data_IF_592724642728
#
_entry.id   IF_592724642728
#
_cell.length_a   1.000
_cell.length_b   1.000
_cell.length_c   1.000
_cell.angle_alpha   90.00
_cell.angle_beta   90.00
_cell.angle_gamma   90.00
#
_symmetry.space_group_name_H-M   'P 1'
#
loop_
_entity.id
_entity.type
_entity.pdbx_description
1 polymer ?
#
# COMPACT_ATOMS: atom_id res chain seq x y z
N UNK A 1 7.93 4.63 5.22
CA UNK A 1 7.62 5.92 5.26
C UNK A 1 6.37 6.39 5.00
N UNK A 2 5.72 7.49 6.23
CA UNK A 2 4.74 7.87 6.11
C UNK A 2 4.02 9.25 5.10
N UNK A 3 3.77 9.81 4.22
CA UNK A 3 3.69 10.99 3.96
C UNK A 3 2.24 11.40 3.62
N UNK A 4 1.82 12.63 4.68
CA UNK A 4 0.77 13.28 4.88
C UNK A 4 0.53 14.39 3.47
N UNK A 5 -0.43 13.99 2.67
CA UNK A 5 -0.34 14.43 1.53
C UNK A 5 -0.53 16.21 1.50
N UNK A 6 -1.42 16.39 2.07
CA UNK A 6 -1.73 17.59 2.37
C UNK A 6 -0.78 18.30 2.94
N UNK A 7 -0.10 18.24 3.99
CA UNK A 7 1.03 18.89 4.80
C UNK A 7 2.14 18.84 4.05
N UNK A 8 2.34 18.03 2.93
CA UNK A 8 3.73 17.46 2.56
C UNK A 8 4.80 17.04 3.45
N UNK A 9 4.33 16.28 4.52
CA UNK A 9 5.36 15.83 5.77
C UNK A 9 5.80 14.61 5.54
N UNK A 10 6.74 14.25 5.78
CA UNK A 10 6.77 13.04 5.91
C UNK A 10 7.63 12.08 7.27
N UNK A 11 7.12 11.30 7.57
CA UNK A 11 7.33 10.93 9.37
C UNK A 11 7.59 9.05 8.83
N UNK A 12 8.88 8.77 9.42
CA UNK A 12 9.77 7.68 9.65
C UNK A 12 8.98 6.63 10.48
N UNK A 13 8.62 5.49 9.84
CA UNK A 13 8.42 4.32 10.92
C UNK A 13 9.22 3.40 11.10
N UNK A 14 10.01 2.82 12.38
CA UNK A 14 10.29 1.96 12.37
C UNK A 14 9.94 0.89 11.68
N UNK A 15 11.19 -0.20 11.77
CA UNK A 15 11.36 -1.69 10.96
C UNK A 15 10.49 -2.50 12.00
N UNK A 16 9.84 -3.37 11.65
CA UNK A 16 8.75 -3.96 12.23
C UNK A 16 8.64 -5.45 11.49
N UNK A 17 9.13 -6.65 12.05
CA UNK A 17 8.62 -8.07 11.35
C UNK A 17 7.02 -8.31 10.95
N UNK A 18 6.85 -7.84 11.88
CA UNK A 18 5.16 -8.09 11.63
C UNK A 18 4.69 -7.27 10.77
N UNK A 19 4.92 -5.89 10.47
CA UNK A 19 4.37 -4.79 9.67
C UNK A 19 5.03 -5.77 8.08
N UNK A 20 6.12 -6.23 7.55
CA UNK A 20 6.28 -6.97 6.88
C UNK A 20 5.31 -8.23 6.68
N UNK A 21 5.05 -9.28 8.01
CA UNK A 21 4.24 -9.89 7.86
C UNK A 21 3.02 -9.87 7.26
N UNK A 22 2.10 -8.57 7.57
CA UNK A 22 0.88 -8.43 7.80
C UNK A 22 0.90 -7.85 6.32
N UNK A 23 1.91 -6.79 5.71
CA UNK A 23 1.72 -6.51 4.44
C UNK A 23 1.75 -7.23 3.26
N UNK A 24 2.29 -8.55 3.31
CA UNK A 24 2.41 -9.70 2.81
C UNK A 24 0.99 -10.57 2.73
N UNK A 25 0.17 -10.33 3.37
CA UNK A 25 -1.20 -10.91 3.70
C UNK A 25 -2.14 -10.22 2.78
N UNK A 26 -1.96 -8.80 3.15
CA UNK A 26 -2.84 -8.05 2.30
C UNK A 26 -2.43 -7.69 0.49
N UNK A 27 -1.46 -8.13 0.48
CA UNK A 27 -1.12 -7.94 -0.69
C UNK A 27 -1.88 -9.68 -1.83
N UNK A 28 -1.84 -10.51 -0.82
CA UNK A 28 -2.51 -11.76 -1.17
C UNK A 28 -3.78 -11.60 -1.10
N UNK A 29 -4.70 -10.40 -1.09
CA UNK A 29 -5.77 -10.30 -1.07
C UNK A 29 -6.33 -9.34 -2.06
N UNK A 30 -5.65 -9.22 -3.10
CA UNK A 30 -5.82 -8.29 -3.98
C UNK A 30 -7.09 -8.81 -4.67
N UNK A 31 -8.29 -7.85 -5.11
CA UNK A 31 -9.21 -9.05 -5.59
C UNK A 31 -10.01 -7.69 -7.10
N UNK A 32 -9.63 -7.22 -7.25
CA UNK A 32 -10.11 -5.88 -8.60
C UNK A 32 -8.97 -4.67 -8.09
N UNK A 33 -8.84 -3.91 -9.39
CA UNK A 33 -8.57 -3.44 -9.76
C UNK A 33 -9.29 -1.60 -9.38
N UNK A 34 -8.17 -0.21 -9.32
CA UNK A 34 -9.01 0.72 -8.72
C UNK A 34 -9.58 1.30 -9.81
N UNK A 35 -10.48 1.70 -10.61
CA UNK A 35 -11.49 2.00 -11.50
C UNK A 35 -11.27 4.02 -11.14
N UNK A 36 -10.82 4.36 -10.45
CA UNK A 36 -10.77 6.03 -10.35
C UNK A 36 -10.07 7.08 -11.54
N UNK A 37 -10.66 7.92 -11.78
CA UNK A 37 -9.95 9.08 -12.79
C UNK A 37 -8.58 9.19 -12.46
N UNK A 38 -8.88 9.84 -10.76
CA UNK A 38 -7.76 10.50 -10.07
C UNK A 38 -7.43 9.42 -8.69
N UNK A 39 -6.75 8.56 -9.02
CA UNK A 39 -6.19 7.24 -7.60
C UNK A 39 -5.72 8.32 -6.41
N UNK A 40 -4.81 8.81 -6.50
CA UNK A 40 -4.55 9.34 -5.92
C UNK A 40 -4.80 10.77 -5.35
N UNK A 41 -5.34 10.70 -3.91
CA UNK A 41 -5.88 11.75 -3.30
C UNK A 41 -5.67 13.15 -2.75
N UNK A 42 -6.03 14.23 -2.64
CA UNK A 42 -5.58 15.64 -2.55
C UNK A 42 -5.07 15.21 -0.66
N UNK A 43 -5.65 14.58 0.32
CA UNK A 43 -5.79 14.43 1.68
C UNK A 43 -5.80 13.08 1.51
N UNK A 44 -5.22 12.72 3.24
CA UNK A 44 -4.84 11.39 3.28
C UNK A 44 -3.30 11.23 3.08
N UNK A 45 -3.19 10.01 3.41
CA UNK A 45 -1.46 9.42 3.56
C UNK A 45 -1.44 8.41 2.45
N UNK A 46 0.02 8.30 2.23
CA UNK A 46 0.42 7.94 1.36
C UNK A 46 1.56 6.43 2.65
N UNK A 47 1.58 5.10 2.50
CA UNK A 47 2.39 4.55 3.32
C UNK A 47 3.40 3.66 2.76
N UNK A 48 4.77 4.00 2.73
CA UNK A 48 5.19 3.81 1.84
C UNK A 48 5.91 2.18 2.44
N UNK A 49 6.30 0.71 1.91
CA UNK A 49 6.13 -0.28 2.81
C UNK A 49 7.63 -0.76 2.25
N UNK A 50 9.16 -1.32 2.32
CA UNK A 50 9.53 -1.87 1.84
C UNK A 50 9.35 -3.18 2.02
N UNK A 51 9.21 -4.32 1.43
CA UNK A 51 9.01 -5.57 0.92
C UNK A 51 10.79 -6.33 1.08
N UNK A 52 11.46 -7.19 2.21
CA UNK A 52 12.49 -7.46 2.39
C UNK A 52 11.85 -9.18 2.88
N UNK A 53 12.51 -10.29 1.92
CA UNK A 53 12.72 -10.44 0.48
C UNK A 53 11.84 -9.90 -0.27
N UNK A 54 11.89 -9.40 -1.47
CA UNK A 54 10.95 -8.86 -2.91
C UNK A 54 10.08 -10.26 -3.00
N UNK A 55 8.78 -9.71 -3.14
CA UNK A 55 7.56 -10.46 -2.94
C UNK A 55 7.20 -10.75 -4.55
N UNK A 56 7.28 -12.02 -5.06
CA UNK A 56 6.81 -12.36 -6.57
C UNK A 56 5.21 -11.86 -6.17
N UNK A 57 4.47 -11.07 -7.26
CA UNK A 57 3.16 -11.23 -7.52
C UNK A 57 2.93 -11.32 -8.65
N UNK A 58 1.68 -12.38 -8.63
CA UNK A 58 0.98 -12.73 -10.01
C UNK A 58 -0.71 -12.58 -9.88
N UNK A 59 -0.67 -12.17 -10.70
CA UNK A 59 -2.96 -12.32 -10.87
C UNK A 59 -2.71 -11.80 -12.54
N UNK A 60 -4.34 -11.68 -12.80
CA UNK A 60 -4.56 -11.72 -14.22
C UNK A 60 -4.15 -10.50 -14.32
N UNK A 61 -3.66 -9.20 -13.85
CA UNK A 61 -3.31 -7.51 -14.19
C UNK A 61 -1.91 -7.64 -14.21
N UNK A 62 -1.32 -8.39 -13.78
CA UNK A 62 0.55 -8.07 -13.58
C UNK A 62 0.75 -9.52 -12.83
N UNK A 63 2.66 -9.61 -13.52
CA UNK A 63 3.19 -10.70 -12.72
C UNK A 63 4.82 -9.74 -13.03
N UNK A 64 4.93 -9.59 -11.76
CA UNK A 64 5.99 -9.00 -11.54
C UNK A 64 6.71 -9.49 -9.75
N UNK A 65 7.89 -9.19 -9.95
CA UNK A 65 8.91 -9.30 -8.56
C UNK A 65 8.35 -7.59 -7.79
N UNK A 66 8.17 -7.52 -6.84
CA UNK A 66 8.07 -6.23 -6.04
C UNK A 66 8.66 -6.93 -5.18
N UNK A 67 9.55 -5.48 -4.32
CA UNK A 67 10.54 -4.67 -3.27
C UNK A 67 10.01 -3.96 -2.61
N UNK A 68 8.60 -3.33 -2.74
CA UNK A 68 7.47 -1.91 -2.59
C UNK A 68 6.90 -1.93 -2.56
N UNK A 69 5.52 -1.82 -1.42
CA UNK A 69 4.41 -1.32 -1.63
C UNK A 69 4.21 0.15 -1.34
N UNK A 70 3.07 0.58 -1.81
CA UNK A 70 2.32 1.92 -1.20
C UNK A 70 1.28 1.75 -1.02
N UNK A 71 0.75 1.85 0.53
CA UNK A 71 -0.84 2.28 0.90
C UNK A 71 -1.48 3.13 0.54
N UNK A 72 -2.30 3.67 -0.07
CA UNK A 72 -3.14 4.72 -0.31
C UNK A 72 -4.09 4.71 1.18
N UNK A 73 -4.03 5.59 1.66
CA UNK A 73 -4.95 5.66 2.64
C UNK A 73 -5.81 7.55 2.12
N UNK A 74 -6.97 7.36 1.84
CA UNK A 74 -7.67 8.74 1.52
C UNK A 74 -8.25 9.10 2.73
N UNK A 75 -8.61 10.17 3.02
CA UNK A 75 -9.32 10.86 3.99
C UNK A 75 -10.43 10.35 4.75
N UNK A 76 -11.61 10.00 3.27
CA UNK A 76 -12.64 9.42 3.18
C UNK A 76 -13.71 8.65 2.41
N UNK A 77 -12.31 7.41 2.37
CA UNK A 77 -12.45 6.06 1.55
C UNK A 77 -11.83 5.42 2.63
N UNK A 78 -11.66 3.85 1.79
CA UNK A 78 -11.27 2.76 2.34
C UNK A 78 -10.05 3.06 1.56
N UNK A 79 -8.71 2.42 2.35
CA UNK A 79 -7.63 2.42 1.31
C UNK A 79 -7.26 1.28 0.67
N UNK A 80 -6.66 1.48 -0.25
CA UNK A 80 -5.97 0.66 -1.12
C UNK A 80 -4.69 0.77 -1.84
N UNK A 81 -4.26 0.01 -2.04
CA UNK A 81 -2.94 -0.51 -2.47
C UNK A 81 -1.94 0.22 -4.19
N UNK A 82 -0.54 0.92 -4.12
CA UNK A 82 -0.05 1.43 -5.39
C UNK A 82 1.21 0.45 -5.46
N UNK A 83 0.98 -0.49 -6.56
CA UNK A 83 2.22 -1.25 -6.70
C UNK A 83 2.98 -1.27 -8.18
N UNK A 84 4.32 -0.45 -7.74
CA UNK A 84 4.93 -0.11 -9.59
C UNK A 84 5.39 -1.61 -9.90
N UNK A 85 5.52 -1.53 -10.97
CA UNK A 85 6.02 -3.26 -11.51
C UNK A 85 7.65 -2.90 -12.15
N UNK A 86 8.08 -3.48 -12.67
CA UNK A 86 9.36 -4.05 -12.62
C UNK A 86 9.76 -2.93 -14.33
N UNK A 87 8.63 -2.43 -14.80
CA UNK A 87 8.72 -1.61 -16.51
C UNK A 87 7.99 0.14 -15.43
N UNK A 88 8.26 0.01 -14.46
CA UNK A 88 7.72 1.63 -13.84
C UNK A 88 6.22 2.05 -14.03
N UNK A 89 5.46 0.63 -14.28
CA UNK A 89 3.91 1.02 -14.58
C UNK A 89 3.03 1.18 -12.90
N UNK A 90 2.35 2.11 -12.82
CA UNK A 90 1.61 1.74 -11.53
C UNK A 90 0.42 0.94 -11.80
N UNK A 91 0.31 -0.19 -10.64
CA UNK A 91 -0.97 -0.47 -10.87
C UNK A 91 -2.33 -0.11 -9.52
N UNK A 92 -3.10 0.23 -9.01
CA UNK A 92 -4.06 0.04 -8.21
C UNK A 92 -4.84 -0.65 -8.30
N UNK A 93 -4.62 -1.17 -6.67
CA UNK A 93 -5.86 -2.93 -6.39
C UNK A 93 -6.76 -2.21 -5.08
N UNK A 94 -7.82 -2.94 -5.06
CA UNK A 94 -8.36 -3.00 -4.10
C UNK A 94 -8.04 -4.33 -3.42
N UNK A 95 -8.38 -4.44 -1.81
CA UNK A 95 -8.48 -6.01 -1.23
C UNK A 95 -9.43 -6.01 -0.65
N UNK A 96 -9.95 -7.90 -0.49
CA UNK A 96 -10.93 -8.33 -0.21
C UNK A 96 -11.03 -8.20 1.54
N UNK A 97 -10.18 -7.86 1.91
CA UNK A 97 -10.20 -7.80 3.86
C UNK A 97 -9.99 -6.72 4.48
N UNK A 98 -10.20 -5.89 5.60
CA UNK A 98 -9.64 -4.52 5.98
C UNK A 98 -8.05 -4.78 6.35
N UNK A 99 -7.76 -3.51 6.55
CA UNK A 99 -6.35 -3.24 6.42
C UNK A 99 -6.37 -2.73 7.96
N UNK A 100 -7.30 -3.25 8.80
CA UNK A 100 -7.27 -2.53 9.79
C UNK A 100 -5.84 -3.16 10.92
N UNK A 101 -5.69 -4.51 10.92
CA UNK A 101 -4.06 -5.02 11.52
C UNK A 101 -3.34 -4.45 11.08
N UNK A 102 -2.96 -3.97 10.25
CA UNK A 102 -1.49 -3.51 9.82
C UNK A 102 -1.84 -2.67 10.29
N UNK A 103 -2.73 -1.31 10.27
CA UNK A 103 -2.39 -0.13 10.36
C UNK A 103 -2.52 -0.46 12.00
N UNK A 104 -3.45 -1.09 12.68
CA UNK A 104 -2.22 -0.86 14.32
C UNK A 104 -1.40 -1.49 14.41
N UNK A 105 -0.64 -2.33 13.51
CA UNK A 105 0.64 -2.63 13.74
C UNK A 105 1.95 -1.23 13.44
N UNK A 106 1.51 -0.30 12.56
CA UNK A 106 2.42 0.73 12.18
C UNK A 106 1.88 1.89 13.07
N UNK A 107 1.11 1.82 13.90
CA UNK A 107 1.14 2.49 15.15
C UNK A 107 1.04 4.06 14.80
N UNK A 108 0.08 4.06 13.97
CA UNK A 108 0.52 5.80 13.72
C UNK A 108 -1.18 6.27 13.69
N UNK A 109 -1.50 7.92 13.91
CA UNK A 109 -2.69 7.88 13.83
C UNK A 109 -3.44 8.81 12.84
N UNK A 110 -3.75 7.73 12.20
CA UNK A 110 -4.27 8.20 10.56
C UNK A 110 -5.34 9.34 10.34
#
# INVERSE_FOLDING_TARGET
EILDIEKNKIIKIQKNPKIQLETKKIIKEIDNIVTKFNPIPDKGYLVKIPLTPSLQLENKWVNTSIDEVIIIIPEDEKPYLLIIDNENKPHFFTIKTEMDTLLKTIDFSF
#
